data_IF_762407596166
#
_entry.id   IF_762407596166
#
_cell.length_a   1.000
_cell.length_b   1.000
_cell.length_c   1.000
_cell.angle_alpha   90.00
_cell.angle_beta   90.00
_cell.angle_gamma   90.00
#
_symmetry.space_group_name_H-M   'P 1'
#
loop_
_entity.id
_entity.type
_entity.pdbx_description
1 polymer ?
#
# COMPACT_ATOMS: atom_id res chain seq x y z
N UNK A 1 -7.04 5.02 34.23
CA UNK A 1 -6.04 5.32 33.69
C UNK A 1 -6.47 5.44 32.26
N UNK A 2 -6.06 6.36 31.82
CA UNK A 2 -5.58 6.70 30.47
C UNK A 2 -4.86 5.48 29.58
N UNK A 3 -5.04 4.53 28.65
CA UNK A 3 -4.08 3.87 28.11
C UNK A 3 -2.78 4.43 27.99
N UNK A 4 -1.63 3.62 28.27
CA UNK A 4 -0.27 4.11 28.27
C UNK A 4 0.06 4.32 26.52
N UNK A 5 0.68 5.62 26.25
CA UNK A 5 1.26 5.61 24.83
C UNK A 5 1.93 4.28 24.65
N UNK A 6 1.64 3.65 23.28
CA UNK A 6 2.39 2.27 23.04
C UNK A 6 3.54 2.72 22.32
N UNK A 7 4.48 4.05 22.16
CA UNK A 7 5.52 4.15 21.45
C UNK A 7 5.13 3.70 20.20
N UNK A 8 6.43 3.79 19.61
CA UNK A 8 6.94 3.89 17.61
C UNK A 8 6.11 2.67 17.58
N UNK A 9 6.10 2.16 16.50
CA UNK A 9 5.35 0.95 15.63
C UNK A 9 7.00 -0.34 15.71
N UNK A 10 6.77 -1.40 16.24
CA UNK A 10 7.38 -2.48 16.99
C UNK A 10 8.75 -2.65 15.77
N UNK A 11 8.19 -2.48 14.60
CA UNK A 11 8.93 -2.78 13.24
C UNK A 11 8.50 -2.35 12.40
N UNK A 12 9.39 -0.81 12.25
CA UNK A 12 9.76 -0.22 11.02
C UNK A 12 9.22 -0.58 9.66
N UNK A 13 9.48 -1.88 9.16
CA UNK A 13 9.37 -2.23 7.75
C UNK A 13 8.12 -2.63 7.28
N UNK A 14 7.90 -3.26 8.92
CA UNK A 14 6.24 -3.65 8.54
C UNK A 14 5.37 -2.88 8.28
N UNK A 15 5.73 -1.47 9.44
CA UNK A 15 5.08 -0.13 9.65
C UNK A 15 4.65 0.26 8.03
N UNK A 16 5.93 0.05 7.49
CA UNK A 16 6.13 0.91 6.43
C UNK A 16 5.39 -0.10 5.16
N UNK A 17 5.20 -1.01 4.92
CA UNK A 17 4.57 -1.62 3.83
C UNK A 17 2.35 -1.52 4.54
N UNK A 18 2.57 -1.79 5.87
CA UNK A 18 0.81 -1.77 6.69
C UNK A 18 0.22 0.07 6.55
N UNK A 19 1.62 0.49 6.19
CA UNK A 19 0.99 2.13 6.08
C UNK A 19 0.87 2.61 4.55
N UNK A 20 1.31 1.95 3.71
CA UNK A 20 1.22 1.95 2.55
C UNK A 20 -0.51 1.06 2.19
N UNK A 21 -1.20 0.02 2.58
CA UNK A 21 -2.00 -0.66 2.21
C UNK A 21 -3.10 0.28 3.62
N UNK A 22 -2.67 0.87 4.09
CA UNK A 22 -3.46 1.28 4.86
C UNK A 22 -4.05 3.14 3.95
N UNK A 23 -3.27 3.45 3.48
CA UNK A 23 -3.24 4.39 2.43
C UNK A 23 -4.33 4.29 1.36
N UNK A 24 -4.36 2.89 0.36
CA UNK A 24 -5.50 2.96 -0.43
C UNK A 24 -6.13 1.84 0.47
N UNK A 25 -6.13 0.74 0.68
CA UNK A 25 -7.52 -0.09 1.17
C UNK A 25 -8.07 -0.12 2.18
N UNK A 26 -6.63 0.70 3.70
CA UNK A 26 -7.55 0.65 4.69
C UNK A 26 -8.65 1.75 5.18
N UNK A 27 -9.29 1.89 6.27
CA UNK A 27 -9.72 2.54 7.21
C UNK A 27 -9.34 2.04 8.84
N UNK A 28 -9.25 3.32 9.24
CA UNK A 28 -9.66 3.60 10.84
C UNK A 28 -11.56 3.96 10.81
N UNK A 29 -12.12 3.40 11.84
CA UNK A 29 -13.16 3.83 12.93
C UNK A 29 -13.13 3.70 14.03
N UNK A 30 -13.93 4.64 14.60
CA UNK A 30 -13.82 4.25 16.32
C UNK A 30 -15.00 3.43 16.26
N UNK A 31 -14.86 2.33 17.14
CA UNK A 31 -15.46 1.62 18.25
C UNK A 31 -16.71 2.48 18.93
N UNK A 32 -17.83 2.21 19.03
CA UNK A 32 -19.19 3.05 20.04
C UNK A 32 -18.72 3.22 21.53
N UNK A 33 -18.36 2.08 22.14
CA UNK A 33 -17.50 2.34 23.44
C UNK A 33 -16.45 2.74 24.02
N UNK A 34 -15.23 2.47 23.13
CA UNK A 34 -13.84 2.76 23.36
C UNK A 34 -12.98 2.34 22.21
N UNK A 35 -11.98 3.13 21.52
CA UNK A 35 -11.35 2.13 20.87
C UNK A 35 -10.89 2.41 19.41
N UNK A 36 -10.33 1.84 18.38
CA UNK A 36 -10.64 2.03 17.14
C UNK A 36 -10.26 0.69 16.49
N UNK A 37 -11.07 0.32 14.94
CA UNK A 37 -10.72 -0.38 14.20
C UNK A 37 -9.83 -0.30 13.48
N UNK A 38 -8.64 -0.30 13.39
CA UNK A 38 -7.85 -0.23 11.80
C UNK A 38 -8.65 -1.66 11.03
N UNK A 39 -9.04 -1.76 9.96
CA UNK A 39 -9.48 -2.64 8.87
C UNK A 39 -8.78 -2.48 7.44
N UNK A 40 -8.11 -3.44 6.61
CA UNK A 40 -8.06 -3.55 5.42
C UNK A 40 -8.38 -4.59 4.65
N UNK A 41 -9.26 -4.08 3.85
CA UNK A 41 -9.59 -5.25 2.65
C UNK A 41 -8.45 -5.39 1.65
N UNK A 42 -8.92 -6.69 1.88
CA UNK A 42 -8.16 -7.52 0.95
C UNK A 42 -9.01 -8.78 -0.07
N UNK A 43 -8.56 -8.32 -1.33
CA UNK A 43 -9.83 -9.19 -2.35
C UNK A 43 -9.48 -10.58 -2.42
N UNK A 44 -10.20 -11.19 -2.00
CA UNK A 44 -10.26 -12.82 -2.14
C UNK A 44 -9.25 -13.40 -2.94
N UNK A 45 -9.20 -13.35 -4.19
CA UNK A 45 -8.67 -13.62 -5.45
C UNK A 45 -7.00 -13.67 -4.95
N UNK A 46 -6.30 -12.90 -3.83
CA UNK A 46 -5.27 -12.69 -3.48
C UNK A 46 -5.17 -13.31 -1.76
N UNK A 47 -5.12 -14.33 -1.39
CA UNK A 47 -4.69 -15.11 -0.31
C UNK A 47 -3.31 -14.94 0.30
N UNK A 48 -2.79 -14.44 -0.13
CA UNK A 48 -1.17 -13.98 0.22
C UNK A 48 -1.28 -12.72 0.55
N UNK A 49 -1.78 -11.54 -0.07
CA UNK A 49 -2.17 -10.62 0.46
C UNK A 49 -2.98 -10.38 1.71
N UNK A 50 -3.56 -11.02 2.26
CA UNK A 50 -4.49 -11.06 3.07
C UNK A 50 -3.02 -11.99 4.44
N UNK A 51 -2.66 -12.57 4.22
CA UNK A 51 -1.53 -13.53 5.06
C UNK A 51 -0.75 -11.90 5.94
N UNK A 52 -0.05 -11.79 4.56
CA UNK A 52 1.23 -10.48 4.49
C UNK A 52 0.53 -9.25 5.48
N UNK A 53 -0.82 -8.87 5.34
CA UNK A 53 -1.52 -7.99 5.74
C UNK A 53 -1.60 -8.18 7.43
N UNK A 54 -1.90 -9.74 7.87
CA UNK A 54 -2.27 -10.27 8.72
C UNK A 54 -0.33 -10.16 9.67
N UNK A 55 -0.26 -10.76 9.14
CA UNK A 55 1.68 -10.60 9.32
C UNK A 55 2.21 -8.97 10.27
N UNK A 56 1.92 -8.09 8.90
CA UNK A 56 2.47 -6.75 9.02
C UNK A 56 1.42 -5.93 10.24
N UNK A 57 0.20 -6.49 10.55
CA UNK A 57 -0.65 -5.76 11.96
C UNK A 57 0.53 -6.42 13.36
N UNK A 58 0.47 -8.00 13.05
CA UNK A 58 1.03 -8.26 13.95
C UNK A 58 2.76 -7.35 14.92
N UNK A 59 2.94 -7.46 13.77
CA UNK A 59 4.42 -7.31 13.49
C UNK A 59 4.65 -5.36 14.19
N UNK A 60 3.91 -4.55 13.53
CA UNK A 60 3.48 -3.39 14.02
C UNK A 60 3.25 -3.31 15.53
N UNK A 61 2.29 -4.21 15.73
CA UNK A 61 1.74 -3.91 17.07
C UNK A 61 1.83 -5.43 17.73
N UNK A 62 2.73 -6.44 18.30
CA UNK A 62 2.74 -7.46 19.01
C UNK A 62 1.56 -7.12 19.94
N UNK A 63 1.14 -8.30 20.40
CA UNK A 63 0.30 -8.74 20.97
C UNK A 63 -1.41 -8.08 21.12
N UNK A 64 -1.65 -7.24 20.04
CA UNK A 64 -3.24 -7.24 19.44
C UNK A 64 -3.44 -8.08 18.93
N UNK A 65 -4.90 -8.61 19.23
CA UNK A 65 -5.19 -9.37 18.09
C UNK A 65 -5.55 -8.95 16.86
N UNK A 66 -5.64 -10.06 15.82
CA UNK A 66 -5.88 -9.63 14.35
C UNK A 66 -6.95 -10.93 14.40
N UNK A 67 -8.06 -10.42 13.46
CA UNK A 67 -9.37 -11.14 12.65
C UNK A 67 -9.67 -10.85 11.59
N UNK A 68 -10.30 -12.02 10.95
CA UNK A 68 -10.69 -11.74 9.46
C UNK A 68 -12.40 -12.11 9.33
N UNK A 69 -12.81 -11.04 8.52
CA UNK A 69 -14.49 -10.94 8.97
C UNK A 69 -14.54 -10.74 7.31
N UNK A 70 -14.73 -12.05 6.51
CA UNK A 70 -15.54 -12.02 5.17
C UNK A 70 -16.58 -11.41 4.94
N UNK A 71 -16.52 -10.72 3.42
CA UNK A 71 -17.01 -9.68 2.66
C UNK A 71 -17.60 -10.40 1.58
N UNK A 72 -18.30 -9.45 0.79
CA UNK A 72 -18.68 -9.91 -0.93
C UNK A 72 -17.54 -10.00 -1.55
N UNK A 73 -16.59 -10.52 -2.27
CA UNK A 73 -15.89 -10.34 -3.22
C UNK A 73 -14.58 -10.21 -2.17
N UNK A 74 -14.34 -9.87 -0.37
CA UNK A 74 -13.18 -9.33 -0.01
C UNK A 74 -13.35 -10.27 1.43
N UNK A 75 -11.83 -10.23 2.25
CA UNK A 75 -12.09 -10.49 3.41
C UNK A 75 -11.27 -9.20 4.20
N UNK A 76 -11.86 -8.75 5.33
CA UNK A 76 -11.15 -7.25 6.47
C UNK A 76 -10.17 -7.72 6.66
N UNK A 77 -9.23 -7.76 7.14
CA UNK A 77 -8.16 -7.90 8.15
C UNK A 77 -8.26 -6.98 8.70
N UNK A 78 -8.91 -6.97 10.23
CA UNK A 78 -9.21 -6.03 11.27
C UNK A 78 -8.38 -6.47 12.47
N UNK A 79 -8.10 -5.06 13.07
CA UNK A 79 -7.50 -4.97 14.62
C UNK A 79 -7.95 -4.09 15.28
N UNK A 80 -8.64 -4.41 16.78
CA UNK A 80 -8.95 -3.32 17.61
C UNK A 80 -7.84 -2.61 18.48
N UNK A 81 -7.52 -1.79 18.40
CA UNK A 81 -6.71 -0.80 19.42
C UNK A 81 -7.11 0.99 20.13
N UNK A 82 -7.00 1.16 20.72
CA UNK A 82 -6.79 2.37 20.93
C UNK A 82 -5.84 3.43 20.35
N UNK A 83 -5.15 2.93 20.16
CA UNK A 83 -3.77 3.34 19.14
C UNK A 83 -3.41 3.60 17.97
N UNK A 84 -4.28 3.01 16.97
CA UNK A 84 -4.26 2.72 15.73
C UNK A 84 -4.71 4.34 15.08
N UNK A 85 -5.00 5.23 15.66
CA UNK A 85 -5.01 6.76 15.12
C UNK A 85 -3.64 7.39 15.20
N UNK A 86 -2.74 7.17 16.54
CA UNK A 86 -1.49 7.62 16.46
C UNK A 86 -0.69 6.89 15.94
N UNK A 87 -1.09 5.82 15.14
CA UNK A 87 -0.31 5.07 14.73
C UNK A 87 -0.01 5.43 12.95
N UNK A 88 -1.45 5.99 12.50
CA UNK A 88 -2.15 6.54 11.37
C UNK A 88 -2.38 7.84 11.59
N UNK A 89 -1.86 8.89 11.85
CA UNK A 89 -2.33 10.08 12.02
C UNK A 89 -2.88 11.03 10.49
N UNK A 90 -2.76 10.23 9.68
CA UNK A 90 -3.95 10.54 9.02
C UNK A 90 -5.55 9.90 8.73
N UNK A 91 -5.26 9.50 9.59
CA UNK A 91 -7.25 9.25 10.43
C UNK A 91 -7.79 10.89 10.81
N UNK A 92 -8.82 10.84 10.33
CA UNK A 92 -10.00 11.67 10.39
C UNK A 92 -11.36 11.96 9.66
N UNK A 93 -12.18 12.80 9.96
CA UNK A 93 -13.64 12.66 9.19
C UNK A 93 -13.56 13.00 7.68
N UNK A 94 -14.40 11.99 7.17
CA UNK A 94 -14.47 12.42 5.83
C UNK A 94 -14.01 11.28 4.88
N UNK A 95 -14.44 11.52 3.83
CA UNK A 95 -13.28 10.44 2.94
C UNK A 95 -11.99 10.68 2.65
N UNK A 96 -11.19 9.67 2.59
CA UNK A 96 -9.94 10.03 2.67
C UNK A 96 -8.81 10.82 2.01
N UNK A 97 -9.37 10.63 0.88
CA UNK A 97 -9.15 11.88 -0.60
C UNK A 97 -9.47 13.02 -0.81
N UNK A 98 -10.31 13.45 -0.26
CA UNK A 98 -10.91 15.00 0.32
C UNK A 98 -10.31 15.45 1.80
N UNK A 99 -9.02 15.21 2.24
CA UNK A 99 -8.77 15.00 3.12
C UNK A 99 -7.25 15.57 3.28
N UNK A 100 -5.81 16.16 3.75
CA UNK A 100 -4.85 16.24 3.61
C UNK A 100 -4.13 14.80 4.39
N UNK A 101 -3.17 14.94 3.42
CA UNK A 101 -2.41 13.14 3.47
C UNK A 101 -1.14 13.33 3.24
N UNK A 102 -0.39 13.87 4.73
CA UNK A 102 0.87 14.14 5.16
C UNK A 102 1.30 13.10 6.00
N UNK A 103 2.63 12.93 5.86
CA UNK A 103 3.33 11.96 6.84
C UNK A 103 3.89 12.86 7.59
N UNK A 104 4.04 12.46 9.01
CA UNK A 104 4.31 12.92 10.07
C UNK A 104 6.04 13.28 9.75
N UNK A 105 6.90 13.35 10.34
CA UNK A 105 8.55 13.65 10.39
C UNK A 105 9.01 12.43 10.55
N UNK A 106 8.27 11.87 11.71
CA UNK A 106 9.04 10.13 12.21
C UNK A 106 8.96 9.11 11.37
N UNK A 107 7.02 9.28 10.57
CA UNK A 107 6.76 8.50 9.36
C UNK A 107 7.69 8.32 7.99
N UNK A 108 8.05 9.59 7.79
CA UNK A 108 9.05 10.09 6.93
C UNK A 108 10.39 9.71 6.75
N UNK A 109 10.76 9.13 8.03
CA UNK A 109 12.00 8.65 8.54
C UNK A 109 11.77 7.26 8.66
N UNK A 110 10.85 6.16 8.81
CA UNK A 110 10.30 4.67 8.74
C UNK A 110 10.22 4.52 7.10
N UNK A 111 9.30 5.33 6.19
CA UNK A 111 9.45 5.15 4.80
C UNK A 111 10.64 5.48 3.96
N UNK A 112 11.59 6.39 4.70
CA UNK A 112 12.79 6.79 3.96
C UNK A 112 13.80 5.84 4.20
N UNK A 113 13.51 4.89 5.03
CA UNK A 113 14.40 3.62 5.17
C UNK A 113 14.05 2.60 5.00
N UNK A 114 12.75 2.07 4.58
CA UNK A 114 12.11 0.98 4.46
C UNK A 114 11.43 1.54 2.87
N UNK A 115 11.81 2.23 2.00
CA UNK A 115 11.21 2.82 0.50
C UNK A 115 9.91 1.60 -0.01
N UNK A 116 10.63 0.70 -0.53
CA UNK A 116 10.31 -0.76 -0.88
C UNK A 116 9.32 -1.37 -0.37
N UNK A 117 8.84 -1.37 0.99
CA UNK A 117 8.09 -1.78 1.82
C UNK A 117 6.83 -0.99 2.02
N UNK A 118 6.75 0.84 1.52
CA UNK A 118 5.71 1.31 1.59
C UNK A 118 5.56 0.96 -0.18
N UNK A 119 6.19 1.64 -1.00
CA UNK A 119 5.96 1.08 -2.46
C UNK A 119 4.95 -0.04 -2.51
N UNK A 120 5.49 -1.15 -1.58
CA UNK A 120 5.09 -3.05 -1.53
C UNK A 120 3.86 -2.67 -1.49
N UNK A 121 3.20 -1.62 -0.33
CA UNK A 121 2.03 -1.83 0.09
C UNK A 121 0.71 -1.09 -0.56
N UNK A 122 1.57 -0.09 -1.04
CA UNK A 122 1.10 0.56 -2.05
C UNK A 122 0.33 0.08 -3.68
N UNK A 123 1.31 -0.40 -4.02
CA UNK A 123 1.24 -1.45 -5.00
C UNK A 123 -0.08 -2.30 -5.14
N UNK A 124 -0.02 -3.14 -3.76
CA UNK A 124 -0.77 -4.17 -3.30
C UNK A 124 -2.08 -3.80 -2.76
N UNK A 125 -2.08 -2.42 -2.34
CA UNK A 125 -3.89 -2.05 -2.38
C UNK A 125 -4.16 -1.31 -4.04
N UNK A 126 -3.91 -0.31 -4.67
CA UNK A 126 -3.97 0.41 -5.16
C UNK A 126 -3.53 0.10 -6.90
N UNK A 127 -2.12 -0.67 -6.95
CA UNK A 127 -1.58 -0.87 -8.05
C UNK A 127 -2.30 -2.62 -8.69
N UNK A 128 -1.13 -2.34 -9.74
CA UNK A 128 -1.32 -3.39 -10.29
C UNK A 128 -0.09 -4.13 -11.35
N UNK A 129 -0.01 -5.35 -11.61
CA UNK A 129 1.04 -5.40 -12.57
C UNK A 129 0.57 -6.26 -13.64
N UNK A 130 0.35 -5.86 -14.55
CA UNK A 130 0.06 -6.67 -16.21
C UNK A 130 0.92 -6.74 -17.14
N UNK A 131 0.88 -7.90 -17.78
CA UNK A 131 1.68 -7.86 -18.95
C UNK A 131 0.75 -7.62 -20.34
N UNK A 132 0.88 -6.44 -20.99
CA UNK A 132 0.73 -6.02 -22.16
C UNK A 132 1.33 -6.41 -23.63
N UNK A 133 0.80 -7.02 -24.66
CA UNK A 133 1.48 -7.15 -25.86
C UNK A 133 1.13 -6.10 -26.94
N UNK A 134 2.08 -6.26 -28.08
CA UNK A 134 2.10 -5.18 -29.47
C UNK A 134 2.26 -6.36 -30.64
N UNK A 135 2.10 -5.83 -31.46
CA UNK A 135 2.84 -6.59 -32.83
C UNK A 135 3.68 -5.62 -33.39
N UNK A 136 4.60 -6.16 -33.98
CA UNK A 136 6.09 -5.95 -34.92
C UNK A 136 6.22 -6.47 -36.11
N UNK A 137 6.36 -5.97 -36.71
CA UNK A 137 7.18 -6.39 -38.34
C UNK A 137 8.46 -6.47 -37.92
N UNK A 138 9.11 -7.64 -37.85
CA UNK A 138 10.53 -7.98 -38.07
C UNK A 138 11.08 -8.80 -39.53
N UNK A 139 12.02 -8.50 -39.94
CA UNK A 139 12.14 -9.42 -41.17
C UNK A 139 10.77 -9.63 -42.37
N UNK A 140 9.70 -8.80 -42.49
CA UNK A 140 8.37 -9.51 -42.77
C UNK A 140 7.35 -10.69 -42.45
N UNK A 141 7.76 -10.90 -41.11
CA UNK A 141 6.71 -11.38 -40.00
C UNK A 141 6.41 -10.33 -39.10
N UNK A 142 4.89 -10.47 -38.59
CA UNK A 142 4.54 -10.08 -37.35
C UNK A 142 4.92 -10.90 -35.95
N UNK A 143 6.07 -10.24 -35.07
CA UNK A 143 5.99 -10.84 -34.05
C UNK A 143 5.14 -10.18 -32.47
N UNK A 144 4.38 -11.31 -32.21
CA UNK A 144 4.19 -10.41 -31.04
C UNK A 144 4.96 -10.12 -29.46
N UNK A 145 5.31 -9.18 -28.90
CA UNK A 145 6.03 -8.38 -28.10
C UNK A 145 5.20 -8.32 -27.17
N UNK A 146 5.95 -8.97 -25.72
CA UNK A 146 4.78 -8.42 -24.59
C UNK A 146 5.95 -7.72 -23.56
N UNK A 147 5.71 -6.92 -22.69
CA UNK A 147 6.03 -6.21 -22.05
C UNK A 147 5.26 -5.99 -20.45
N UNK A 148 6.07 -6.16 -19.28
CA UNK A 148 4.99 -6.45 -18.20
C UNK A 148 5.01 -4.51 -17.89
N UNK A 149 4.30 -3.86 -16.97
CA UNK A 149 3.74 -3.08 -16.76
C UNK A 149 3.40 -2.74 -15.60
N UNK A 150 3.71 -1.80 -14.56
CA UNK A 150 3.08 -1.57 -13.24
C UNK A 150 2.21 -0.55 -13.51
N UNK A 151 1.20 -0.46 -12.83
CA UNK A 151 -0.09 0.81 -12.68
C UNK A 151 -0.27 1.10 -11.04
N UNK A 152 -0.32 2.40 -10.80
CA UNK A 152 -1.08 2.70 -9.35
C UNK A 152 -2.28 3.65 -9.61
N UNK A 153 -3.26 3.52 -9.18
CA UNK A 153 -4.28 4.28 -9.09
C UNK A 153 -5.08 5.10 -7.85
N UNK A 154 -5.14 6.02 -7.49
CA UNK A 154 -5.87 6.82 -6.46
C UNK A 154 -6.07 8.02 -6.28
N UNK A 155 -7.43 8.45 -5.76
CA UNK A 155 -8.35 9.73 -6.12
C UNK A 155 -7.53 10.70 -5.57
N UNK A 156 -6.62 10.45 -4.02
CA UNK A 156 -5.71 11.36 -3.38
C UNK A 156 -4.48 11.59 -3.89
N UNK A 157 -4.41 12.93 -4.77
CA UNK A 157 -3.28 13.56 -5.40
C UNK A 157 -2.14 13.42 -3.96
N UNK A 158 -2.38 13.65 -2.99
CA UNK A 158 -1.09 13.52 -1.71
C UNK A 158 -0.55 12.31 -2.05
N UNK A 159 -1.89 11.19 -1.77
CA UNK A 159 -0.85 9.52 -2.17
C UNK A 159 0.03 9.38 -3.25
N UNK A 160 -0.76 10.02 -4.21
CA UNK A 160 0.03 9.88 -5.51
C UNK A 160 1.60 10.46 -5.49
N UNK A 161 1.44 11.76 -5.11
CA UNK A 161 2.99 12.47 -4.70
C UNK A 161 3.84 11.81 -3.48
N UNK A 162 2.83 10.98 -2.60
CA UNK A 162 3.67 10.02 -1.97
C UNK A 162 4.61 9.11 -2.48
N UNK A 163 3.61 8.46 -3.31
CA UNK A 163 3.95 7.38 -3.76
C UNK A 163 5.27 7.77 -4.86
N UNK A 164 4.81 8.62 -5.44
CA UNK A 164 5.83 9.00 -6.73
C UNK A 164 7.12 9.86 -6.14
N UNK A 165 7.04 10.15 -4.80
CA UNK A 165 8.40 10.78 -4.43
C UNK A 165 8.91 9.33 -3.66
N UNK A 166 8.69 9.08 -3.43
CA UNK A 166 9.38 7.22 -3.00
C UNK A 166 9.87 6.56 -4.56
N UNK A 167 8.91 6.53 -5.45
CA UNK A 167 9.53 5.48 -6.25
C UNK A 167 11.10 6.52 -7.09
N UNK A 168 10.77 8.12 -7.02
CA UNK A 168 11.64 8.71 -7.42
C UNK A 168 12.85 8.45 -6.45
N UNK A 169 12.86 8.44 -5.36
CA UNK A 169 14.15 7.94 -4.55
C UNK A 169 14.89 6.84 -4.02
N UNK A 170 14.29 5.63 -5.14
CA UNK A 170 14.63 4.37 -5.53
C UNK A 170 15.01 4.42 -6.94
N UNK A 171 15.09 5.14 -7.55
CA UNK A 171 15.27 5.58 -9.52
C UNK A 171 14.22 4.58 -10.07
N UNK A 172 13.04 4.68 -9.71
CA UNK A 172 12.36 3.52 -10.53
C UNK A 172 11.57 5.35 -11.35
N UNK A 173 11.71 4.60 -12.22
CA UNK A 173 11.43 6.04 -13.79
C UNK A 173 9.71 5.64 -13.66
N UNK A 174 8.91 6.79 -13.62
CA UNK A 174 7.47 6.29 -14.19
C UNK A 174 6.60 7.91 -14.98
N UNK A 175 5.35 7.83 -15.05
CA UNK A 175 4.73 8.54 -15.53
C UNK A 175 3.18 8.74 -15.45
N UNK A 176 2.83 9.85 -15.06
CA UNK A 176 1.12 10.15 -14.98
C UNK A 176 0.60 9.72 -16.52
N UNK A 177 0.08 9.15 -15.92
CA UNK A 177 -0.89 8.85 -17.53
C UNK A 177 -2.25 9.27 -17.55
N UNK A 178 -3.05 9.97 -16.81
CA UNK A 178 -3.53 10.60 -16.30
C UNK A 178 -3.50 11.40 -14.34
N UNK A 179 -4.07 12.51 -14.34
CA UNK A 179 -4.10 13.43 -12.79
C UNK A 179 -4.52 12.06 -11.38
N UNK A 180 -4.49 10.89 -12.03
CA UNK A 180 -4.85 9.93 -10.84
C UNK A 180 -4.34 8.37 -11.09
N UNK A 181 -3.20 8.38 -12.44
CA UNK A 181 -2.61 7.08 -12.67
C UNK A 181 -1.29 7.24 -12.81
N UNK A 182 -0.99 6.29 -12.33
CA UNK A 182 0.57 6.18 -12.17
C UNK A 182 0.93 5.52 -13.07
N UNK A 183 2.05 5.38 -13.98
CA UNK A 183 2.44 4.19 -14.84
C UNK A 183 3.96 3.95 -14.98
N UNK A 184 4.29 2.58 -14.51
CA UNK A 184 6.02 2.63 -14.54
C UNK A 184 5.74 0.98 -15.77
N UNK A 185 6.71 1.40 -16.99
CA UNK A 185 6.88 0.53 -18.05
C UNK A 185 8.63 0.53 -18.53
N UNK A 186 9.26 1.39 -18.23
CA UNK A 186 10.35 1.41 -18.32
C UNK A 186 11.27 -0.02 -17.89
N UNK A 187 12.05 -0.66 -18.80
CA UNK A 187 12.54 -2.36 -18.52
C UNK A 187 13.40 -2.51 -17.31
N UNK A 188 13.98 -1.30 -17.11
CA UNK A 188 14.86 -1.53 -15.67
C UNK A 188 13.98 -1.15 -14.98
N UNK A 189 13.48 -0.28 -14.23
CA UNK A 189 12.22 0.46 -13.59
C UNK A 189 11.64 -1.10 -13.50
N UNK A 190 10.74 -1.61 -14.27
CA UNK A 190 9.79 -2.61 -14.11
C UNK A 190 10.56 -4.18 -13.41
N UNK A 191 11.97 -4.13 -13.71
CA UNK A 191 12.82 -5.25 -13.01
C UNK A 191 13.04 -4.75 -11.77
N UNK A 192 13.43 -3.87 -11.24
CA UNK A 192 13.48 -3.22 -10.13
C UNK A 192 12.16 -3.68 -8.85
N UNK A 193 10.79 -3.04 -9.46
CA UNK A 193 9.76 -2.93 -9.08
C UNK A 193 9.56 -4.78 -9.03
N UNK A 194 9.84 -5.56 -9.96
CA UNK A 194 9.45 -7.08 -9.74
C UNK A 194 10.81 -7.94 -8.79
N UNK A 195 12.22 -7.19 -8.87
CA UNK A 195 12.47 -7.29 -7.46
C UNK A 195 12.17 -7.50 -5.75
N UNK A 196 11.52 -6.18 -5.91
CA UNK A 196 11.50 -5.26 -4.55
C UNK A 196 9.93 -5.99 -3.97
N UNK A 197 8.89 -5.80 -4.98
CA UNK A 197 7.31 -6.11 -4.63
C UNK A 197 7.12 -7.31 -5.40
N UNK A 198 7.38 -7.93 -5.93
CA UNK A 198 6.78 -9.38 -6.04
C UNK A 198 5.84 -9.50 -7.31
N UNK A 199 4.75 -11.13 -7.37
CA UNK A 199 3.51 -10.92 -7.93
C UNK A 199 2.65 -10.98 -6.69
N UNK A 200 1.68 -10.21 -7.04
CA UNK A 200 0.41 -10.57 -6.03
C UNK A 200 0.23 -11.95 -6.47
N UNK A 201 -0.17 -12.81 -5.12
CA UNK A 201 -0.66 -14.11 -4.84
C UNK A 201 -1.47 -14.30 -3.30
#
# INVERSE_FOLDING_TARGET
MAPTDPGPPADDGAYSYLLGLYLGDGCISAHPRSGYYLRIACADAWPGLMEQCREAITNVRPGTGVYLLQREGCTMVTSYSRHWPLLFPQHGPGKKHERAIALDPWQQAIVGNHPWDFIRGLIHSDGCRITNWTTRLVGGERKRYEYPRYFFTNMSGDIIRLFTDTLDRVGVDWKLANARNVSIARKASVALMDTHVGPKY
#
